data_IF_000620780181
#
_entry.id   IF_000620780181
#
_cell.length_a   1.000
_cell.length_b   1.000
_cell.length_c   1.000
_cell.angle_alpha   90.00
_cell.angle_beta   90.00
_cell.angle_gamma   90.00
#
_symmetry.space_group_name_H-M   'P 1'
#
loop_
_entity.id
_entity.type
_entity.pdbx_description
1 polymer ?
#
# COMPACT_ATOMS: atom_id res chain seq x y z
N UNK A 1 -75.20 19.33 30.13
CA UNK A 1 -74.44 18.97 31.18
C UNK A 1 -74.19 18.10 31.13
N UNK A 2 -72.29 17.76 30.88
CA UNK A 2 -71.81 17.14 30.97
C UNK A 2 -71.35 15.78 32.36
N UNK A 3 -71.35 14.77 31.56
CA UNK A 3 -70.82 13.91 32.72
C UNK A 3 -69.68 13.36 32.11
N UNK A 4 -68.55 13.40 32.85
CA UNK A 4 -66.88 12.91 32.68
C UNK A 4 -67.19 10.86 32.79
N UNK A 5 -67.30 10.46 31.93
CA UNK A 5 -66.51 8.90 31.96
C UNK A 5 -65.15 8.48 31.51
N UNK A 6 -64.09 8.35 32.64
CA UNK A 6 -62.50 8.56 32.92
C UNK A 6 -62.71 7.02 31.83
N UNK A 7 -62.01 6.72 30.85
CA UNK A 7 -61.13 5.18 29.90
C UNK A 7 -59.95 5.41 30.41
N UNK A 8 -59.15 4.15 30.45
CA UNK A 8 -57.65 3.74 30.46
C UNK A 8 -57.07 4.33 29.56
N UNK A 9 -55.65 4.61 29.94
CA UNK A 9 -54.76 4.80 28.71
C UNK A 9 -54.21 3.33 28.27
N UNK A 10 -53.90 2.78 27.43
CA UNK A 10 -53.04 2.26 26.69
C UNK A 10 -51.74 2.30 26.95
N UNK A 11 -51.46 0.75 27.61
CA UNK A 11 -49.56 0.36 27.97
C UNK A 11 -49.10 0.61 26.56
N UNK A 12 -48.17 1.59 26.44
CA UNK A 12 -47.41 1.12 24.69
C UNK A 12 -46.01 0.59 25.41
N UNK A 13 -46.37 -0.94 25.04
CA UNK A 13 -45.33 -2.01 24.96
C UNK A 13 -43.79 -1.11 24.21
N UNK A 14 -42.74 -0.48 24.39
CA UNK A 14 -42.18 0.00 23.64
C UNK A 14 -40.99 -1.43 23.55
N UNK A 15 -41.42 -1.88 22.28
CA UNK A 15 -40.35 -3.29 21.56
C UNK A 15 -39.41 -2.41 21.14
N UNK A 16 -38.22 -2.76 21.45
CA UNK A 16 -36.90 -2.13 21.57
C UNK A 16 -36.43 -2.68 20.14
N UNK A 17 -36.45 -2.20 19.01
CA UNK A 17 -35.72 -2.16 17.67
C UNK A 17 -34.54 -2.59 17.77
N UNK A 18 -33.93 -3.78 17.93
CA UNK A 18 -32.32 -3.62 18.37
C UNK A 18 -32.41 -4.07 16.74
N UNK A 19 -31.66 -2.34 16.36
CA UNK A 19 -31.36 -2.67 14.82
C UNK A 19 -29.51 -3.48 14.62
N UNK A 20 -29.57 -4.45 14.71
CA UNK A 20 -28.50 -4.94 14.30
C UNK A 20 -27.23 -4.46 13.22
N UNK A 21 -26.41 -3.59 13.30
CA UNK A 21 -25.88 -3.03 12.49
C UNK A 21 -24.81 -4.67 12.53
N UNK A 22 -25.24 -4.84 11.32
CA UNK A 22 -24.02 -6.13 10.56
C UNK A 22 -22.83 -5.36 10.37
N UNK A 23 -22.36 -5.08 11.29
CA UNK A 23 -20.58 -5.08 10.57
C UNK A 23 -20.28 -6.45 10.11
N UNK A 24 -21.03 -6.00 8.31
CA UNK A 24 -19.70 -6.94 7.74
C UNK A 24 -18.18 -6.45 7.66
N UNK A 25 -17.51 -7.77 8.13
CA UNK A 25 -15.89 -7.31 8.35
C UNK A 25 -15.68 -7.36 6.79
N UNK A 26 -15.58 -6.16 5.94
CA UNK A 26 -15.10 -5.94 4.69
C UNK A 26 -13.54 -6.13 4.84
N UNK A 27 -13.64 -8.02 4.44
CA UNK A 27 -12.15 -9.04 3.98
C UNK A 27 -11.32 -8.03 2.70
N UNK A 28 -11.20 -6.68 2.67
CA UNK A 28 -10.89 -6.59 1.59
C UNK A 28 -9.12 -7.32 1.32
N UNK A 29 -8.91 -7.82 0.61
CA UNK A 29 -7.43 -8.24 -0.64
C UNK A 29 -6.39 -7.51 -0.61
N UNK A 30 -6.87 -6.35 -1.25
CA UNK A 30 -6.30 -5.12 -1.37
C UNK A 30 -6.83 -4.08 -2.59
N UNK A 31 -6.34 -2.82 -2.11
CA UNK A 31 -7.18 -1.69 -2.81
C UNK A 31 -5.78 -1.04 -2.91
N UNK A 32 -6.12 0.36 -3.83
CA UNK A 32 -5.55 1.58 -3.84
C UNK A 32 -6.10 2.75 -2.86
N UNK A 33 -5.30 2.98 -1.66
CA UNK A 33 -5.77 3.53 -0.72
C UNK A 33 -5.17 5.52 -1.48
N UNK A 34 -4.00 5.25 -1.74
CA UNK A 34 -3.87 6.53 -2.36
C UNK A 34 -2.62 6.87 -2.93
N UNK A 35 -2.49 7.38 -3.86
CA UNK A 35 -1.72 7.94 -5.00
C UNK A 35 -1.17 9.26 -5.42
N UNK A 36 -0.01 9.35 -5.75
CA UNK A 36 0.67 10.66 -6.34
C UNK A 36 1.41 10.38 -7.52
N UNK A 37 1.57 11.39 -8.34
CA UNK A 37 2.93 11.60 -9.07
C UNK A 37 4.28 12.34 -8.82
N UNK A 38 4.88 12.44 -9.86
CA UNK A 38 5.96 13.59 -9.77
C UNK A 38 5.76 14.78 -9.65
N UNK A 39 4.54 15.28 -10.41
CA UNK A 39 4.06 16.66 -11.11
C UNK A 39 2.90 16.72 -9.44
N UNK A 40 2.41 15.76 -8.99
CA UNK A 40 1.72 16.38 -7.93
C UNK A 40 1.84 15.59 -7.26
N UNK A 41 2.96 15.85 -6.04
CA UNK A 41 3.91 15.00 -5.29
C UNK A 41 2.86 15.33 -3.93
N UNK A 42 1.88 15.41 -3.37
CA UNK A 42 0.69 14.94 -2.34
C UNK A 42 0.48 13.85 -3.01
N UNK A 43 0.31 13.43 -1.31
CA UNK A 43 -0.60 12.07 -1.84
C UNK A 43 -2.51 12.42 -1.75
N UNK A 44 -3.23 12.11 -3.10
CA UNK A 44 -4.38 11.71 -2.86
C UNK A 44 -5.24 10.52 -2.70
N UNK A 45 -6.37 10.83 -1.83
CA UNK A 45 -7.10 9.54 -2.09
C UNK A 45 -7.48 9.03 -3.29
N UNK A 46 -7.69 7.62 -3.55
CA UNK A 46 -7.51 6.82 -4.70
C UNK A 46 -8.86 6.24 -4.78
N UNK A 47 -9.03 4.76 -4.81
CA UNK A 47 -10.40 3.77 -4.37
C UNK A 47 -11.23 4.65 -3.01
N UNK A 48 -12.52 3.50 -2.93
CA UNK A 48 -13.40 4.18 -2.20
C UNK A 48 -13.86 5.64 -1.63
N UNK A 49 -13.75 6.07 -2.37
CA UNK A 49 -13.70 7.95 -2.56
C UNK A 49 -15.04 8.14 -3.47
N UNK A 50 -15.85 9.13 -3.38
CA UNK A 50 -16.99 9.76 -4.45
C UNK A 50 -16.28 9.98 -5.41
N UNK A 51 -17.35 8.94 -6.62
CA UNK A 51 -16.41 9.22 -7.93
C UNK A 51 -15.74 10.68 -8.32
N UNK A 52 -16.92 12.13 -7.55
CA UNK A 52 -16.35 13.50 -8.40
C UNK A 52 -15.42 13.76 -7.31
N UNK A 53 -14.80 13.40 -6.48
CA UNK A 53 -13.49 13.71 -5.76
C UNK A 53 -12.31 13.01 -6.06
N UNK A 54 -12.21 11.88 -6.62
CA UNK A 54 -11.18 10.93 -7.00
C UNK A 54 -10.75 11.03 -8.76
N UNK A 55 -9.40 10.77 -8.62
CA UNK A 55 -9.35 10.61 -10.12
C UNK A 55 -8.86 8.62 -10.23
N UNK A 56 -9.21 7.77 -9.34
CA UNK A 56 -9.22 6.42 -9.15
C UNK A 56 -10.40 5.60 -9.37
N UNK A 57 -10.73 4.78 -10.38
CA UNK A 57 -12.26 4.24 -10.41
C UNK A 57 -12.60 3.57 -9.08
N UNK A 58 -13.37 3.64 -8.61
CA UNK A 58 -14.04 2.68 -6.82
C UNK A 58 -13.62 1.29 -7.05
N UNK A 59 -13.76 0.85 -5.90
CA UNK A 59 -13.82 -0.29 -5.49
C UNK A 59 -14.60 -0.49 -4.93
N UNK A 60 -14.99 -2.26 -4.98
CA UNK A 60 -16.38 -2.60 -3.27
C UNK A 60 -15.93 -2.37 -2.17
N UNK A 61 -17.07 -2.60 -1.36
CA UNK A 61 -16.27 -2.79 0.41
C UNK A 61 -15.73 -4.56 0.38
N UNK A 62 -16.28 -5.37 -0.26
CA UNK A 62 -16.14 -6.81 -0.70
C UNK A 62 -15.20 -6.78 -2.08
N UNK A 63 -13.71 -6.46 -1.80
CA UNK A 63 -12.70 -5.81 -2.85
C UNK A 63 -11.94 -7.78 -3.26
N UNK A 64 -12.70 -8.42 -4.26
CA UNK A 64 -12.06 -10.03 -3.96
C UNK A 64 -11.21 -9.41 -5.71
N UNK A 65 -10.77 -11.39 -5.86
CA UNK A 65 -9.55 -10.93 -6.90
C UNK A 65 -10.90 -11.70 -8.27
N UNK A 66 -9.80 -11.26 -9.29
CA UNK A 66 -10.53 -12.16 -10.38
C UNK A 66 -9.72 -13.43 -10.18
N UNK A 67 -10.39 -14.66 -10.81
CA UNK A 67 -9.80 -15.98 -10.63
C UNK A 67 -9.53 -16.28 -12.20
N UNK A 68 -8.63 -17.09 -12.40
CA UNK A 68 -8.17 -17.31 -13.36
C UNK A 68 -8.43 -17.85 -14.43
N UNK A 69 -9.82 -18.54 -13.82
CA UNK A 69 -10.67 -19.69 -14.81
C UNK A 69 -11.84 -18.39 -15.54
N UNK A 70 -11.44 -16.90 -15.20
CA UNK A 70 -12.34 -16.32 -15.41
C UNK A 70 -12.18 -15.16 -16.11
N UNK A 71 -10.88 -15.38 -16.72
CA UNK A 71 -10.29 -13.97 -17.64
C UNK A 71 -10.66 -14.02 -19.14
N UNK A 72 -10.85 -14.81 -19.58
CA UNK A 72 -11.85 -14.46 -21.06
C UNK A 72 -13.08 -13.73 -21.46
N UNK A 73 -13.03 -12.64 -21.42
CA UNK A 73 -14.61 -12.35 -21.60
C UNK A 73 -15.46 -11.15 -20.33
N UNK A 74 -14.48 -11.73 -19.76
CA UNK A 74 -14.99 -10.74 -18.24
C UNK A 74 -14.60 -9.73 -18.20
N UNK A 75 -15.68 -8.73 -18.06
CA UNK A 75 -15.51 -7.17 -17.77
C UNK A 75 -14.55 -6.80 -16.77
N UNK A 76 -14.88 -7.74 -15.30
CA UNK A 76 -13.90 -7.69 -14.10
C UNK A 76 -12.49 -7.67 -14.29
N UNK A 77 -11.81 -8.21 -14.95
CA UNK A 77 -11.06 -8.21 -15.85
C UNK A 77 -10.09 -6.77 -16.15
N UNK A 78 -11.06 -5.48 -16.29
CA UNK A 78 -10.35 -4.75 -17.11
C UNK A 78 -9.64 -3.65 -15.93
N UNK A 79 -11.30 -3.64 -14.94
CA UNK A 79 -10.62 -2.58 -14.02
C UNK A 79 -11.58 -3.16 -12.32
N UNK A 80 -11.72 -4.18 -12.38
CA UNK A 80 -12.37 -5.28 -11.03
C UNK A 80 -14.34 -4.86 -11.24
N UNK A 81 -14.94 -5.41 -10.60
CA UNK A 81 -16.16 -5.34 -10.12
C UNK A 81 -16.63 -5.56 -8.91
N UNK A 82 -17.97 -5.37 -8.22
CA UNK A 82 -18.02 -5.05 -6.92
C UNK A 82 -18.98 -5.65 -6.69
N UNK A 83 -18.65 -7.03 -7.21
CA UNK A 83 -19.32 -8.29 -6.50
C UNK A 83 -18.19 -9.36 -6.68
N UNK A 84 -17.12 -10.49 -5.85
CA UNK A 84 -16.39 -11.44 -5.53
C UNK A 84 -17.17 -12.41 -4.76
N UNK A 85 -17.41 -13.11 -5.52
CA UNK A 85 -18.01 -14.87 -5.03
C UNK A 85 -16.56 -15.17 -3.67
N UNK A 86 -17.49 -15.45 -2.59
CA UNK A 86 -16.32 -16.19 -1.62
C UNK A 86 -17.08 -17.41 -1.72
N UNK A 87 -15.82 -18.08 -1.74
CA UNK A 87 -15.62 -19.92 -1.34
C UNK A 87 -16.34 -20.85 -2.49
N UNK A 88 -16.33 -19.87 -3.27
CA UNK A 88 -17.09 -20.65 -4.71
C UNK A 88 -16.33 -20.23 -5.79
N UNK A 89 -16.23 -21.25 -7.07
CA UNK A 89 -15.26 -20.83 -8.46
C UNK A 89 -16.44 -20.53 -9.07
N UNK A 90 -16.50 -19.35 -9.28
CA UNK A 90 -17.19 -18.40 -10.31
C UNK A 90 -17.14 -16.85 -10.45
N UNK A 91 -17.33 -16.89 -11.60
CA UNK A 91 -17.30 -15.31 -12.31
C UNK A 91 -17.61 -14.29 -11.00
N UNK A 92 -16.83 -12.83 -11.20
CA UNK A 92 -17.01 -11.63 -10.31
C UNK A 92 -18.41 -11.42 -11.28
N UNK A 93 -19.26 -10.45 -10.30
CA UNK A 93 -20.53 -9.81 -10.90
C UNK A 93 -20.68 -8.40 -10.21
N UNK A 94 -21.66 -8.27 -10.81
CA UNK A 94 -22.23 -6.33 -10.10
C UNK A 94 -22.32 -5.70 -10.95
N UNK A 95 -21.53 -4.16 -10.47
CA UNK A 95 -20.75 -2.92 -11.42
C UNK A 95 -19.74 -3.25 -11.92
N UNK A 96 -19.67 -3.22 -13.05
CA UNK A 96 -18.18 -3.23 -13.49
C UNK A 96 -17.44 -1.85 -13.29
N UNK A 97 -16.51 -1.68 -12.66
CA UNK A 97 -15.46 -0.41 -12.16
C UNK A 97 -14.91 0.03 -13.67
N UNK A 98 -15.47 -0.38 -14.83
CA UNK A 98 -14.51 -0.38 -16.05
C UNK A 98 -15.68 0.45 -16.77
N UNK A 99 -17.09 0.06 -16.30
CA UNK A 99 -17.87 0.94 -17.62
C UNK A 99 -17.94 2.06 -17.19
N UNK A 100 -18.40 3.16 -18.50
CA UNK A 100 -18.42 4.45 -18.52
C UNK A 100 -18.98 5.50 -17.06
N UNK A 101 -19.99 4.26 -16.88
CA UNK A 101 -20.86 5.52 -15.38
C UNK A 101 -20.02 5.22 -14.13
N UNK A 102 -18.56 4.24 -14.17
CA UNK A 102 -18.01 3.78 -12.73
C UNK A 102 -16.79 4.90 -13.41
N UNK A 103 -16.84 6.04 -14.09
CA UNK A 103 -16.24 6.82 -14.12
C UNK A 103 -15.86 8.16 -13.20
N UNK A 104 -14.55 8.57 -13.22
CA UNK A 104 -14.57 9.09 -12.58
C UNK A 104 -14.11 10.93 -12.33
N UNK A 105 -14.43 11.61 -11.44
CA UNK A 105 -14.57 13.18 -12.17
C UNK A 105 -12.91 13.90 -11.88
N UNK A 106 -11.91 13.09 -11.59
CA UNK A 106 -10.28 14.17 -11.52
C UNK A 106 -9.89 13.70 -12.31
N UNK A 107 -8.74 14.04 -12.76
CA UNK A 107 -7.56 13.13 -13.22
C UNK A 107 -6.20 13.58 -12.95
N UNK A 108 -5.43 13.00 -12.32
CA UNK A 108 -3.77 12.84 -12.22
C UNK A 108 -3.30 13.42 -12.62
N UNK A 109 -2.01 14.33 -12.81
CA UNK A 109 -1.36 15.19 -13.72
C UNK A 109 0.09 14.24 -13.75
N UNK A 110 0.35 13.73 -14.60
CA UNK A 110 2.16 13.28 -14.73
C UNK A 110 2.88 13.76 -15.68
N UNK A 111 4.21 14.07 -15.74
CA UNK A 111 5.09 14.67 -16.86
C UNK A 111 5.65 12.83 -17.59
N UNK A 112 5.76 12.65 -18.57
CA UNK A 112 6.48 11.77 -19.44
C UNK A 112 7.48 11.74 -19.16
N UNK A 113 8.13 10.48 -18.26
CA UNK A 113 9.40 10.39 -18.02
C UNK A 113 9.09 10.56 -16.11
N UNK A 114 8.33 11.10 -15.87
CA UNK A 114 7.98 10.70 -14.34
C UNK A 114 7.42 9.86 -13.94
N UNK A 115 6.80 10.00 -12.43
CA UNK A 115 6.36 8.38 -12.06
C UNK A 115 4.74 8.32 -11.21
N UNK A 116 4.03 7.35 -10.94
CA UNK A 116 3.04 7.35 -10.10
C UNK A 116 3.49 6.24 -9.51
N UNK A 117 3.48 7.32 -7.79
CA UNK A 117 3.73 6.22 -6.44
C UNK A 117 2.05 6.22 -6.09
N UNK A 118 2.19 4.16 -6.07
CA UNK A 118 0.77 3.99 -5.28
C UNK A 118 0.93 3.29 -3.75
N UNK A 119 -0.04 3.52 -3.25
CA UNK A 119 -0.20 3.07 -1.48
C UNK A 119 -1.14 2.08 -1.67
N UNK A 120 -1.24 0.69 -1.33
CA UNK A 120 -1.80 -0.45 -1.65
C UNK A 120 -2.15 -0.90 -0.83
N UNK A 121 -3.68 -0.69 -0.12
CA UNK A 121 -3.88 -1.62 1.78
C UNK A 121 -4.82 -2.70 1.45
N UNK A 122 -4.81 -3.33 2.26
CA UNK A 122 -5.80 -4.11 2.54
C UNK A 122 -6.59 -4.03 3.99
N UNK A 123 -6.80 -4.94 4.95
CA UNK A 123 -7.51 -4.45 6.25
C UNK A 123 -6.38 -3.18 6.73
N UNK A 124 -6.76 -2.69 7.95
CA UNK A 124 -6.48 -1.13 8.41
C UNK A 124 -4.80 -1.49 9.12
N UNK A 125 -3.69 -1.20 8.51
CA UNK A 125 -2.33 -1.78 8.83
C UNK A 125 -1.85 -2.68 8.55
N UNK A 126 -2.44 -3.83 7.49
CA UNK A 126 -1.88 -4.75 6.59
C UNK A 126 -1.73 -4.23 5.11
N UNK A 127 -0.74 -4.95 4.64
CA UNK A 127 -0.13 -4.63 3.42
C UNK A 127 -0.76 -5.60 2.58
N UNK A 128 -0.50 -5.87 1.60
CA UNK A 128 -1.04 -7.25 0.36
C UNK A 128 -0.63 -8.54 1.26
N UNK A 129 -1.81 -9.31 1.14
CA UNK A 129 -1.65 -10.47 2.03
C UNK A 129 -0.96 -11.67 1.55
N UNK A 130 -0.90 -11.60 -0.03
CA UNK A 130 -0.62 -12.43 -0.61
C UNK A 130 1.19 -12.79 -0.70
N UNK A 131 1.88 -14.03 -0.60
CA UNK A 131 3.38 -13.95 -0.53
C UNK A 131 4.06 -13.95 -1.81
N UNK A 132 3.37 -14.30 -2.92
CA UNK A 132 3.84 -14.55 -4.32
C UNK A 132 3.43 -14.19 -5.51
N UNK A 133 3.49 -13.47 -6.18
CA UNK A 133 3.38 -12.67 -7.40
C UNK A 133 3.93 -11.73 -7.98
N UNK A 134 3.40 -11.13 -9.59
CA UNK A 134 3.94 -10.16 -10.70
C UNK A 134 3.19 -9.17 -10.69
N UNK A 135 3.70 -7.99 -10.94
CA UNK A 135 2.77 -6.77 -11.05
C UNK A 135 3.30 -5.88 -12.70
N UNK A 136 2.22 -5.52 -12.66
CA UNK A 136 2.24 -5.16 -14.24
C UNK A 136 1.01 -3.44 -13.98
N UNK A 137 1.73 -2.52 -15.10
CA UNK A 137 0.79 -1.49 -15.57
C UNK A 137 0.36 -1.23 -16.78
N UNK A 138 -0.28 -0.72 -17.60
CA UNK A 138 -0.39 -0.57 -18.66
C UNK A 138 -1.05 1.26 -18.80
N UNK A 139 -1.16 1.38 -19.78
CA UNK A 139 -1.58 2.72 -20.16
C UNK A 139 -2.51 2.32 -21.04
N UNK A 140 -3.98 2.88 -21.51
CA UNK A 140 -5.21 3.10 -22.61
C UNK A 140 -5.27 4.42 -22.75
N UNK A 141 -5.33 4.42 -23.50
CA UNK A 141 -5.80 6.29 -24.55
C UNK A 141 -6.89 6.25 -24.66
N UNK A 142 -7.70 7.62 -23.90
CA UNK A 142 -8.73 8.32 -23.82
C UNK A 142 -8.86 9.30 -24.91
N UNK A 143 -8.02 10.33 -25.12
CA UNK A 143 -8.04 11.40 -25.71
C UNK A 143 -7.36 12.43 -25.32
N UNK A 144 -7.17 13.57 -26.03
CA UNK A 144 -6.05 14.74 -25.99
C UNK A 144 -6.35 15.79 -24.99
N UNK A 145 -7.59 15.72 -24.31
CA UNK A 145 -8.10 16.47 -23.56
C UNK A 145 -7.76 16.03 -21.83
N UNK A 146 -7.27 16.63 -20.54
CA UNK A 146 -7.29 16.43 -19.72
C UNK A 146 -8.38 15.31 -18.84
N UNK A 147 -9.51 15.85 -19.54
CA UNK A 147 -10.46 15.22 -18.90
C UNK A 147 -11.45 14.13 -19.77
N UNK A 148 -11.01 13.88 -20.83
CA UNK A 148 -11.31 12.81 -22.26
C UNK A 148 -12.12 11.03 -21.30
N UNK A 149 -11.12 10.86 -20.67
CA UNK A 149 -11.16 9.78 -19.06
C UNK A 149 -12.56 9.55 -18.64
N UNK A 150 -13.06 10.83 -17.88
CA UNK A 150 -14.41 11.25 -17.28
C UNK A 150 -15.20 10.57 -17.43
N UNK A 151 -15.48 10.72 -18.59
CA UNK A 151 -16.97 9.95 -19.11
C UNK A 151 -16.58 8.38 -20.19
N UNK A 152 -14.88 7.71 -20.18
CA UNK A 152 -14.58 6.99 -20.98
C UNK A 152 -15.06 5.23 -20.46
N UNK A 153 -15.11 4.71 -21.22
CA UNK A 153 -15.42 3.23 -20.97
C UNK A 153 -14.58 2.76 -21.29
N UNK A 154 -13.76 1.91 -20.03
CA UNK A 154 -12.52 1.41 -20.10
C UNK A 154 -12.42 0.14 -20.97
N UNK A 155 -13.45 -0.62 -20.77
CA UNK A 155 -13.12 -1.44 -22.06
C UNK A 155 -13.10 -1.21 -23.58
N UNK A 156 -13.00 -0.16 -23.96
CA UNK A 156 -13.11 0.26 -25.13
C UNK A 156 -11.58 0.39 -25.79
N UNK A 157 -10.72 1.13 -24.46
CA UNK A 157 -9.26 1.49 -24.67
C UNK A 157 -8.55 0.13 -25.00
N UNK A 158 -7.32 0.69 -26.13
CA UNK A 158 -6.07 0.11 -26.39
C UNK A 158 -5.21 -0.01 -25.54
N UNK A 159 -4.28 -0.73 -24.59
CA UNK A 159 -3.49 -1.02 -23.66
C UNK A 159 -2.40 -1.41 -23.95
N UNK A 160 -1.44 -0.35 -23.63
CA UNK A 160 0.31 -0.70 -23.95
C UNK A 160 0.24 -0.93 -22.66
N UNK A 161 1.47 -2.13 -21.92
CA UNK A 161 2.38 -2.27 -21.14
C UNK A 161 3.15 -1.78 -21.06
N UNK A 162 3.40 -0.75 -19.44
CA UNK A 162 4.47 -0.06 -18.66
C UNK A 162 5.23 -0.22 -18.64
N UNK A 163 4.84 -1.29 -17.72
CA UNK A 163 5.46 -1.82 -16.78
C UNK A 163 5.57 -3.72 -16.09
N UNK A 164 6.14 -4.32 -16.14
CA UNK A 164 6.16 -5.77 -15.80
C UNK A 164 7.25 -5.77 -14.81
N UNK A 165 7.04 -6.58 -13.70
CA UNK A 165 7.91 -6.99 -12.43
C UNK A 165 7.39 -8.16 -12.32
N UNK A 166 8.54 -9.16 -12.95
CA UNK A 166 7.99 -10.60 -12.24
C UNK A 166 8.77 -10.95 -10.75
N UNK A 167 7.94 -11.49 -9.86
CA UNK A 167 8.28 -11.79 -8.87
C UNK A 167 8.38 -10.59 -7.37
N UNK A 168 7.10 -9.39 -8.16
CA UNK A 168 7.10 -8.06 -7.61
C UNK A 168 6.63 -8.31 -6.29
N UNK A 169 5.78 -9.21 -5.98
CA UNK A 169 4.53 -9.22 -4.51
C UNK A 169 6.22 -9.52 -3.19
N UNK A 170 6.88 -10.40 -3.69
CA UNK A 170 7.80 -11.12 -3.12
C UNK A 170 8.94 -10.58 -2.19
N UNK A 171 9.56 -9.81 -4.02
CA UNK A 171 10.81 -9.08 -3.72
C UNK A 171 10.38 -7.54 -3.75
N UNK A 172 9.61 -7.26 -3.82
CA UNK A 172 9.54 -5.44 -4.37
C UNK A 172 8.37 -5.16 -3.31
N UNK A 173 6.96 -6.08 -3.17
CA UNK A 173 6.37 -4.65 -2.68
C UNK A 173 5.87 -5.17 -1.30
N UNK A 174 6.08 -6.49 -0.70
CA UNK A 174 5.87 -6.80 1.02
C UNK A 174 7.04 -6.28 1.68
N UNK A 175 8.35 -6.35 1.01
CA UNK A 175 9.38 -5.32 1.43
C UNK A 175 9.19 -4.07 1.76
N UNK A 176 8.30 -3.04 0.96
CA UNK A 176 8.07 -1.63 0.86
C UNK A 176 6.67 -1.21 1.81
N UNK A 177 6.73 -1.90 2.64
CA UNK A 177 5.68 -1.27 3.60
C UNK A 177 5.72 -0.61 4.30
N UNK A 178 4.90 0.79 4.26
CA UNK A 178 5.11 1.27 4.99
C UNK A 178 3.95 1.40 6.08
N UNK A 179 4.14 1.94 7.00
CA UNK A 179 3.39 2.06 8.37
C UNK A 179 2.41 3.26 8.32
N UNK A 180 3.10 4.41 8.14
CA UNK A 180 2.92 5.64 8.28
C UNK A 180 1.71 5.96 7.10
N UNK A 181 2.14 5.73 6.16
CA UNK A 181 0.88 5.74 4.87
C UNK A 181 0.02 4.39 5.18
N UNK A 182 0.14 3.41 5.80
CA UNK A 182 -1.05 2.53 6.28
C UNK A 182 -0.73 1.21 4.91
N UNK A 183 0.48 1.08 4.18
CA UNK A 183 -0.30 -0.05 3.13
C UNK A 183 1.35 -0.11 2.56
N UNK A 184 1.28 -1.12 1.79
CA UNK A 184 2.45 -1.04 0.88
C UNK A 184 2.85 -0.06 -0.09
N UNK A 185 4.32 0.80 -0.58
CA UNK A 185 4.45 1.18 -1.74
C UNK A 185 4.92 0.59 -2.93
N UNK A 186 4.26 0.86 -4.11
CA UNK A 186 4.41 1.06 -5.59
C UNK A 186 4.95 1.69 -6.16
N UNK A 187 5.89 1.72 -6.95
CA UNK A 187 6.30 3.08 -8.36
C UNK A 187 6.00 2.37 -9.30
N UNK A 188 5.08 2.85 -10.27
CA UNK A 188 5.04 2.99 -11.30
C UNK A 188 5.70 3.85 -12.22
N UNK A 189 6.86 3.80 -13.48
CA UNK A 189 7.65 4.93 -14.01
C UNK A 189 6.63 5.40 -15.23
N UNK A 190 6.33 6.00 -15.85
CA UNK A 190 5.73 6.78 -16.88
C UNK A 190 6.88 6.96 -18.35
N UNK A 191 6.84 6.14 -18.93
CA UNK A 191 8.15 6.41 -20.13
C UNK A 191 8.14 7.41 -20.67
N UNK A 192 9.18 7.92 -21.26
CA UNK A 192 9.32 9.50 -21.92
C UNK A 192 8.52 9.54 -23.01
N UNK A 193 8.51 8.64 -23.91
CA UNK A 193 8.00 8.49 -25.13
C UNK A 193 6.16 8.39 -25.39
N UNK A 194 5.40 8.36 -24.13
CA UNK A 194 4.03 8.32 -23.92
C UNK A 194 3.80 9.70 -24.00
N UNK A 195 3.09 9.45 -25.52
CA UNK A 195 2.67 10.69 -26.03
C UNK A 195 1.24 11.37 -25.35
N UNK A 196 1.19 12.94 -24.94
CA UNK A 196 0.50 13.91 -24.10
C UNK A 196 -1.19 12.95 -24.76
N UNK A 197 -1.51 13.44 -23.63
CA UNK A 197 -3.27 12.89 -23.07
C UNK A 197 -3.65 12.61 -21.85
N UNK A 198 -4.46 12.16 -22.08
CA UNK A 198 -5.25 11.70 -21.01
C UNK A 198 -5.26 9.79 -21.25
N UNK A 199 -5.59 9.04 -20.06
CA UNK A 199 -4.95 7.36 -20.49
C UNK A 199 -5.82 6.84 -18.94
N UNK A 200 -6.70 5.54 -19.26
CA UNK A 200 -6.81 4.86 -17.97
C UNK A 200 -5.25 4.34 -17.91
N UNK A 201 -5.16 4.14 -16.56
CA UNK A 201 -3.70 3.94 -15.96
C UNK A 201 -4.62 2.90 -15.28
N UNK A 202 -4.18 1.80 -15.93
CA UNK A 202 -4.76 0.15 -15.18
C UNK A 202 -2.97 -0.82 -14.32
N UNK A 203 -3.44 -0.62 -13.30
CA UNK A 203 -2.54 -1.45 -12.58
C UNK A 203 -2.74 -2.79 -12.06
N UNK A 204 -2.18 -3.87 -11.61
CA UNK A 204 -2.23 -5.23 -11.51
C UNK A 204 -1.43 -6.12 -10.91
N UNK A 205 -1.86 -6.19 -9.71
CA UNK A 205 -1.04 -6.98 -9.07
C UNK A 205 -1.93 -8.58 -9.14
N UNK A 206 -0.76 -9.89 -9.78
CA UNK A 206 -1.34 -10.95 -9.94
C UNK A 206 -0.89 -12.17 -9.03
N UNK A 207 -1.83 -13.02 -8.03
CA UNK A 207 -1.01 -13.44 -7.21
C UNK A 207 -1.33 -15.07 -7.31
N UNK A 208 -0.08 -15.54 -7.15
CA UNK A 208 -0.22 -17.00 -7.97
C UNK A 208 -0.41 -18.61 -6.65
N UNK A 209 -1.38 -19.06 -7.44
CA UNK A 209 -2.22 -20.01 -6.92
C UNK A 209 -2.56 -19.75 -5.19
N UNK A 210 -3.56 -18.81 -4.76
CA UNK A 210 -3.35 -18.33 -3.43
C UNK A 210 -4.81 -18.18 -3.13
N UNK A 211 -5.85 -18.57 -4.45
CA UNK A 211 -7.05 -18.88 -3.87
C UNK A 211 -7.73 -20.22 -3.08
N UNK A 212 -8.23 -20.16 -2.29
CA UNK A 212 -8.47 -21.28 -1.08
C UNK A 212 -9.07 -22.66 -2.38
N UNK A 213 -8.72 -23.82 -1.32
CA UNK A 213 -9.10 -25.10 -1.96
C UNK A 213 -10.42 -25.47 -2.52
N UNK A 214 -11.38 -24.80 -2.05
CA UNK A 214 -13.02 -24.57 -2.39
C UNK A 214 -13.48 -23.42 -3.65
N UNK A 215 -12.49 -22.94 -4.11
CA UNK A 215 -12.29 -21.26 -5.14
C UNK A 215 -11.35 -22.04 -6.18
N UNK A 216 -10.95 -23.31 -6.27
CA UNK A 216 -9.77 -24.26 -7.01
C UNK A 216 -8.59 -24.04 -7.18
N UNK A 217 -7.80 -23.31 -6.23
CA UNK A 217 -6.52 -23.12 -6.23
C UNK A 217 -6.19 -22.20 -7.28
N UNK A 218 -6.94 -21.01 -7.78
CA UNK A 218 -6.67 -20.17 -9.00
C UNK A 218 -5.63 -18.87 -8.46
N UNK A 219 -4.97 -18.65 -9.52
CA UNK A 219 -4.38 -17.52 -9.24
C UNK A 219 -4.95 -16.38 -8.95
N UNK A 220 -4.64 -15.31 -8.41
CA UNK A 220 -5.65 -13.92 -8.19
C UNK A 220 -5.15 -12.93 -8.46
N UNK A 221 -6.18 -12.10 -9.69
CA UNK A 221 -5.76 -11.38 -10.87
C UNK A 221 -6.78 -9.90 -9.23
N UNK A 222 -5.83 -8.79 -9.59
CA UNK A 222 -6.74 -7.66 -8.89
C UNK A 222 -6.00 -6.40 -9.91
N UNK A 223 -6.97 -6.27 -10.79
CA UNK A 223 -7.10 -5.18 -11.81
C UNK A 223 -7.24 -3.81 -10.87
N UNK A 224 -6.79 -2.40 -11.09
CA UNK A 224 -7.48 -1.24 -10.44
C UNK A 224 -7.03 -0.31 -11.79
N UNK A 225 -8.27 1.23 -11.48
CA UNK A 225 -7.88 1.62 -12.71
C UNK A 225 -8.15 3.24 -12.02
N UNK A 226 -7.22 3.99 -12.61
CA UNK A 226 -6.72 5.86 -12.38
C UNK A 226 -7.05 6.40 -13.39
N UNK A 227 -7.25 7.55 -13.55
CA UNK A 227 -7.20 8.53 -14.83
C UNK A 227 -5.93 9.45 -14.57
N UNK A 228 -4.89 9.28 -15.77
CA UNK A 228 -3.73 10.05 -16.28
C UNK A 228 -4.02 11.08 -17.16
N UNK A 229 -3.44 12.48 -16.65
CA UNK A 229 -2.89 13.29 -17.71
C UNK A 229 -1.43 13.23 -17.70
N UNK A 230 -1.03 12.82 -18.88
CA UNK A 230 0.36 12.67 -19.36
C UNK A 230 0.38 14.31 -20.25
N UNK A 231 1.33 14.79 -19.82
CA UNK A 231 1.94 16.22 -20.24
C UNK A 231 3.42 15.42 -21.19
N UNK A 232 3.27 15.81 -22.32
CA UNK A 232 4.24 15.35 -23.03
C UNK A 232 4.76 16.51 -24.69
N UNK A 233 5.72 16.34 -24.96
CA UNK A 233 5.85 16.86 -26.72
C UNK A 233 5.47 15.48 -27.72
N UNK A 234 4.85 14.73 -27.32
CA UNK A 234 5.39 13.87 -28.09
C UNK A 234 3.83 13.61 -28.59
N UNK A 235 3.34 13.64 -29.48
CA UNK A 235 1.93 13.26 -30.44
C UNK A 235 1.50 11.80 -30.71
N UNK A 236 0.42 11.61 -30.06
CA UNK A 236 -0.55 10.44 -30.41
C UNK A 236 -0.37 9.26 -31.23
N UNK A 237 0.32 9.63 -32.83
CA UNK A 237 1.13 8.73 -33.63
C UNK A 237 1.85 8.05 -33.71
N UNK A 238 2.91 8.39 -32.61
CA UNK A 238 3.36 7.10 -32.23
C UNK A 238 2.89 5.69 -31.89
N UNK A 239 1.87 6.24 -30.81
CA UNK A 239 0.48 4.37 -30.23
C UNK A 239 0.63 3.86 -31.35
N UNK A 240 1.04 4.29 -32.62
CA UNK A 240 0.51 3.11 -33.84
C UNK A 240 1.64 1.93 -34.02
N UNK A 241 2.71 2.21 -33.36
CA UNK A 241 4.07 1.43 -33.40
C UNK A 241 4.32 0.54 -31.88
N UNK A 242 3.18 1.04 -31.19
CA UNK A 242 3.28 0.07 -29.76
C UNK A 242 2.35 -0.91 -30.07
N UNK A 243 2.63 -2.62 -29.97
CA UNK A 243 1.84 -3.51 -29.44
C UNK A 243 1.04 -2.72 -28.51
N UNK A 244 -0.25 -3.43 -28.56
CA UNK A 244 -1.68 -2.89 -27.95
C UNK A 244 -2.35 -4.30 -27.29
N UNK A 245 -3.03 -4.50 -26.58
CA UNK A 245 -4.04 -5.10 -26.11
C UNK A 245 -5.31 -4.92 -25.43
N UNK A 246 -6.69 -5.69 -25.88
CA UNK A 246 -8.03 -5.24 -25.03
C UNK A 246 -8.25 -5.80 -23.84
N UNK A 247 -9.13 -5.44 -22.49
CA UNK A 247 -9.51 -6.10 -22.14
C UNK A 247 -11.01 -5.84 -21.26
N UNK A 248 -11.71 -7.07 -22.07
CA UNK A 248 -10.98 -8.20 -21.86
C UNK A 248 -10.35 -8.63 -22.93
N UNK A 249 -9.58 -9.87 -23.21
CA UNK A 249 -9.20 -10.10 -24.92
C UNK A 249 -7.48 -10.89 -24.19
N UNK A 250 -7.18 -9.93 -23.73
CA UNK A 250 -5.48 -10.11 -23.64
C UNK A 250 -5.17 -11.48 -22.84
N UNK A 251 -5.29 -11.59 -22.13
CA UNK A 251 -5.71 -13.34 -21.44
C UNK A 251 -6.19 -14.70 -21.63
N UNK A 252 -5.99 -15.62 -21.61
CA UNK A 252 -6.42 -17.08 -21.78
C UNK A 252 -6.93 -17.40 -20.04
N UNK A 253 -8.16 -18.34 -20.12
CA UNK A 253 -8.62 -18.78 -18.57
C UNK A 253 -6.95 -19.84 -17.98
N UNK A 254 -7.07 -20.37 -17.01
CA UNK A 254 -6.27 -21.48 -15.89
C UNK A 254 -4.89 -20.14 -15.56
N UNK A 255 -4.58 -20.90 -14.48
CA UNK A 255 -3.40 -20.15 -13.88
C UNK A 255 -1.93 -20.27 -15.13
N UNK A 256 -0.84 -19.00 -14.52
CA UNK A 256 0.49 -19.19 -15.48
C UNK A 256 1.29 -19.53 -14.57
N UNK A 257 2.17 -19.88 -15.53
CA UNK A 257 3.58 -19.96 -14.66
C UNK A 257 4.52 -19.17 -13.94
N UNK A 258 4.16 -19.68 -12.80
CA UNK A 258 5.18 -18.76 -11.74
C UNK A 258 5.97 -17.35 -11.64
N UNK A 259 6.95 -17.90 -12.62
CA UNK A 259 7.81 -17.00 -13.15
C UNK A 259 7.75 -16.12 -14.16
N UNK A 260 6.25 -16.21 -15.13
CA UNK A 260 5.85 -15.51 -16.05
C UNK A 260 5.35 -14.54 -15.74
N UNK A 261 4.68 -13.31 -16.61
CA UNK A 261 3.87 -12.55 -16.56
C UNK A 261 3.01 -12.34 -17.90
N UNK A 262 1.58 -12.19 -17.94
CA UNK A 262 0.84 -12.64 -19.21
C UNK A 262 0.77 -10.91 -19.98
N UNK A 263 0.17 -11.19 -20.79
CA UNK A 263 0.11 -10.31 -21.62
C UNK A 263 0.80 -9.54 -22.85
N UNK A 264 1.34 -8.44 -23.40
CA UNK A 264 2.14 -8.42 -24.18
C UNK A 264 3.92 -7.41 -23.79
N UNK A 265 4.77 -7.91 -24.38
CA UNK A 265 5.67 -7.05 -23.99
C UNK A 265 5.40 -5.14 -23.50
N UNK A 266 6.62 -5.37 -22.35
CA UNK A 266 6.75 -3.69 -22.14
C UNK A 266 6.98 -2.85 -23.44
N UNK A 267 6.13 -1.67 -23.17
CA UNK A 267 6.34 -0.53 -24.58
C UNK A 267 7.70 -0.28 -24.48
N UNK A 268 8.43 -0.14 -25.81
CA UNK A 268 9.55 0.50 -26.46
C UNK A 268 8.86 0.76 -27.71
N UNK A 269 9.26 2.10 -27.86
CA UNK A 269 9.36 2.65 -29.35
C UNK A 269 10.28 2.01 -30.15
N UNK A 270 9.86 1.25 -31.35
CA UNK A 270 10.75 0.82 -32.38
C UNK A 270 11.74 1.88 -32.55
N UNK A 271 13.07 2.00 -32.09
CA UNK A 271 13.43 3.57 -32.84
C UNK A 271 13.87 2.41 -34.32
N UNK A 272 13.37 3.35 -35.51
CA UNK A 272 13.76 3.35 -36.42
C UNK A 272 15.13 3.48 -36.89
N UNK A 273 15.84 1.98 -36.38
CA UNK A 273 16.76 1.12 -37.17
C UNK A 273 16.83 1.70 -38.82
N UNK A 274 17.47 2.32 -39.66
CA UNK A 274 18.34 2.07 -40.76
C UNK A 274 18.85 0.81 -41.48
N UNK A 275 17.82 0.16 -41.25
CA UNK A 275 18.07 -1.71 -42.07
C UNK A 275 17.18 -1.68 -42.88
N UNK A 276 17.44 -0.95 -44.24
CA UNK A 276 16.93 -1.90 -45.46
C UNK A 276 16.50 -3.22 -45.33
N UNK A 277 15.51 -3.45 -46.18
CA UNK A 277 15.12 -4.07 -46.93
C UNK A 277 15.71 -5.36 -46.75
N UNK A 278 15.33 -6.84 -46.17
CA UNK A 278 15.02 -8.10 -47.59
C UNK A 278 14.25 -9.31 -46.39
N UNK A 279 13.09 -9.30 -47.19
CA UNK A 279 11.94 -10.74 -47.41
C UNK A 279 13.07 -11.33 -47.69
N UNK A 280 13.03 -13.07 -47.38
CA UNK A 280 12.94 -14.24 -47.57
C UNK A 280 12.49 -15.33 -47.31
N UNK A 281 11.81 -15.57 -47.73
CA UNK A 281 11.59 -17.10 -46.51
C UNK A 281 12.27 -18.58 -48.02
N UNK A 282 12.65 -19.23 -47.17
CA UNK A 282 12.67 -20.96 -47.83
C UNK A 282 13.60 -20.65 -49.21
N UNK A 283 14.43 -21.76 -49.19
CA UNK A 283 14.65 -22.85 -49.17
C UNK A 283 16.21 -23.73 -49.83
N UNK A 284 17.14 -24.58 -49.43
CA UNK A 284 17.97 -25.12 -49.79
C UNK A 284 19.11 -24.86 -50.92
N UNK A 285 20.12 -24.36 -51.29
CA UNK A 285 21.25 -25.74 -51.72
C UNK A 285 22.34 -25.34 -51.94
N UNK A 286 23.34 -25.98 -51.22
CA UNK A 286 24.73 -25.79 -51.58
C UNK A 286 25.93 -25.64 -51.84
N UNK A 287 26.99 -25.30 -50.91
CA UNK A 287 28.73 -25.42 -51.06
C UNK A 287 29.36 -24.47 -52.60
N UNK A 288 30.14 -23.59 -52.25
CA UNK A 288 31.44 -23.40 -52.13
C UNK A 288 31.95 -22.27 -51.93
N UNK A 289 32.64 -22.57 -51.14
CA UNK A 289 34.63 -22.14 -51.21
C UNK A 289 34.88 -20.42 -51.63
N UNK A 290 35.90 -20.52 -50.46
CA UNK A 290 36.77 -19.72 -50.40
C UNK A 290 37.14 -18.25 -51.18
N UNK A 291 37.23 -16.91 -50.28
CA UNK A 291 38.44 -16.82 -49.99
C UNK A 291 38.75 -15.76 -49.40
N UNK A 292 39.39 -15.66 -48.30
CA UNK A 292 40.25 -14.82 -47.11
C UNK A 292 40.68 -13.51 -48.20
N UNK A 293 40.79 -12.56 -47.60
CA UNK A 293 41.85 -11.30 -46.88
C UNK A 293 41.26 -9.90 -45.94
N UNK A 294 41.70 -10.09 -44.70
CA UNK A 294 42.88 -9.71 -44.20
C UNK A 294 42.84 -8.18 -44.70
N UNK A 295 43.28 -6.93 -43.97
CA UNK A 295 43.83 -6.32 -43.29
C UNK A 295 43.26 -4.81 -42.26
N UNK A 296 43.28 -4.81 -41.13
CA UNK A 296 44.50 -4.17 -40.37
C UNK A 296 44.18 -2.93 -40.62
N UNK A 297 43.50 -2.09 -39.44
CA UNK A 297 43.86 -1.06 -38.42
C UNK A 297 44.71 0.05 -38.38
N UNK A 298 44.56 0.90 -37.06
CA UNK A 298 44.95 2.09 -36.57
C UNK A 298 44.18 2.91 -37.00
N UNK A 299 44.12 4.33 -36.79
CA UNK A 299 44.54 4.79 -35.93
C UNK A 299 43.76 5.71 -34.71
N UNK A 300 44.46 6.30 -33.39
CA UNK A 300 44.12 7.20 -32.79
C UNK A 300 43.19 8.71 -32.49
N UNK A 301 43.54 8.45 -31.40
CA UNK A 301 42.77 10.26 -30.80
C UNK A 301 41.92 10.44 -29.80
N UNK A 302 41.95 9.93 -28.65
CA UNK A 302 42.75 11.03 -27.23
C UNK A 302 42.19 12.10 -27.62
N UNK A 303 41.85 12.84 -25.83
CA UNK A 303 41.38 14.18 -25.44
C UNK A 303 40.17 13.66 -24.40
N UNK A 304 40.32 13.37 -23.12
CA UNK A 304 41.26 14.51 -22.09
C UNK A 304 39.71 15.41 -21.75
N UNK A 305 39.46 14.92 -20.20
CA UNK A 305 38.44 15.85 -19.53
C UNK A 305 38.79 15.46 -17.68
N UNK A 306 40.27 15.39 -17.53
CA UNK A 306 40.44 16.35 -15.85
C UNK A 306 38.71 16.33 -14.99
N UNK A 307 38.88 15.33 -14.43
CA UNK A 307 38.33 15.20 -12.63
C UNK A 307 39.37 16.11 -11.64
N UNK A 308 38.96 17.07 -10.81
CA UNK A 308 39.60 17.15 -9.65
C UNK A 308 38.18 17.91 -8.38
N UNK A 309 38.36 17.27 -7.26
CA UNK A 309 38.30 17.99 -5.98
C UNK A 309 36.85 18.65 -5.54
N UNK A 310 35.92 17.87 -4.84
CA UNK A 310 35.94 17.05 -3.31
C UNK A 310 35.97 18.55 -2.43
N UNK A 311 34.65 18.71 -1.53
CA UNK A 311 34.81 19.39 -0.64
C UNK A 311 33.95 18.99 0.07
N UNK A 312 34.15 18.39 1.39
CA UNK A 312 33.63 18.40 2.68
C UNK A 312 32.71 19.95 3.50
N UNK A 313 31.74 19.23 3.69
CA UNK A 313 31.28 19.89 4.76
C UNK A 313 30.04 19.33 5.90
N UNK A 314 30.69 19.07 7.30
CA UNK A 314 29.85 18.29 8.30
C UNK A 314 30.26 19.19 9.84
N UNK A 315 29.53 18.93 10.94
CA UNK A 315 27.84 19.45 10.61
C UNK A 315 28.07 20.44 11.56
N UNK A 316 26.56 21.04 11.93
CA UNK A 316 26.05 22.15 12.32
C UNK A 316 25.45 21.56 13.42
N UNK A 317 25.40 21.68 14.54
CA UNK A 317 25.20 20.82 15.64
C UNK A 317 23.64 22.08 16.43
N UNK A 318 22.32 21.41 16.43
CA UNK A 318 21.25 21.82 16.73
C UNK A 318 21.07 21.05 18.18
N UNK A 319 21.29 20.92 19.07
CA UNK A 319 21.07 20.35 20.78
C UNK A 319 19.48 21.09 20.74
N UNK A 320 18.17 20.53 20.41
CA UNK A 320 17.10 20.75 20.68
C UNK A 320 16.63 19.36 22.05
N UNK A 321 17.16 19.73 23.34
CA UNK A 321 16.75 18.86 24.20
C UNK A 321 15.43 19.12 24.37
N UNK A 322 14.94 18.05 23.92
CA UNK A 322 13.57 17.50 23.83
C UNK A 322 13.33 17.24 25.72
N UNK A 323 13.05 17.25 26.70
CA UNK A 323 12.61 16.89 27.93
C UNK A 323 11.82 15.76 27.34
N UNK A 324 11.71 14.86 27.91
CA UNK A 324 11.10 13.49 27.83
C UNK A 324 9.41 13.91 28.80
N UNK A 325 8.34 13.94 27.89
CA UNK A 325 6.90 14.36 28.86
C UNK A 325 6.56 13.29 28.81
N UNK A 326 6.40 12.63 30.32
CA UNK A 326 6.07 11.79 30.86
C UNK A 326 4.87 10.76 30.40
N UNK A 327 4.07 11.35 30.06
CA UNK A 327 2.68 11.00 29.83
C UNK A 327 2.44 10.31 28.33
N UNK A 328 2.94 10.20 27.60
CA UNK A 328 2.49 9.51 26.35
C UNK A 328 2.93 8.48 26.19
N UNK A 329 1.96 7.15 25.84
CA UNK A 329 2.42 5.64 25.54
C UNK A 329 2.99 5.97 24.33
N UNK A 330 4.25 5.18 24.35
CA UNK A 330 4.81 4.51 23.37
C UNK A 330 5.70 5.66 22.21
N UNK A 331 6.17 6.95 22.59
CA UNK A 331 6.85 7.82 21.76
C UNK A 331 8.34 7.48 21.94
N UNK A 332 9.07 6.13 22.28
CA UNK A 332 10.22 6.27 22.39
C UNK A 332 10.86 5.67 21.13
N UNK A 333 12.06 5.78 20.32
CA UNK A 333 12.77 5.83 19.16
C UNK A 333 12.90 4.54 19.34
N UNK A 334 12.90 3.52 20.56
CA UNK A 334 13.16 1.93 20.37
C UNK A 334 12.22 0.90 20.33
N UNK A 335 10.93 1.82 20.02
CA UNK A 335 9.99 0.77 19.59
C UNK A 335 9.72 0.37 18.35
N UNK A 336 9.30 -1.22 18.15
CA UNK A 336 8.85 -1.35 16.83
C UNK A 336 8.48 -0.98 15.72
N UNK A 337 8.34 -0.39 14.42
CA UNK A 337 7.10 0.10 13.72
C UNK A 337 5.92 -0.63 14.29
N UNK A 338 5.89 -2.18 14.00
CA UNK A 338 4.71 -2.83 14.14
C UNK A 338 4.07 -2.55 15.64
N UNK A 339 4.61 -2.14 16.59
CA UNK A 339 3.87 -1.70 17.78
C UNK A 339 3.30 -0.56 17.80
N UNK A 340 4.11 0.73 16.82
CA UNK A 340 3.64 2.54 16.51
C UNK A 340 2.02 1.79 16.04
N UNK A 341 2.02 1.41 15.03
CA UNK A 341 1.14 0.99 14.17
C UNK A 341 -0.03 0.36 14.61
N UNK A 342 0.41 -0.61 15.94
CA UNK A 342 -0.86 -0.71 16.26
C UNK A 342 -1.50 -0.10 17.66
N UNK A 343 -0.73 1.14 18.07
CA UNK A 343 -1.54 1.98 19.10
C UNK A 343 -1.63 2.65 18.08
N UNK A 344 -1.52 3.50 17.32
CA UNK A 344 -1.85 4.40 16.31
C UNK A 344 -3.48 3.83 16.20
N UNK A 345 -3.33 2.70 15.82
CA UNK A 345 -4.74 1.51 15.47
C UNK A 345 -5.83 1.78 16.53
N UNK A 346 -4.93 1.77 17.43
CA UNK A 346 -5.98 1.54 19.17
C UNK A 346 -6.83 2.80 19.38
N UNK A 347 -5.66 3.74 18.95
CA UNK A 347 -5.97 5.39 19.14
C UNK A 347 -7.84 5.86 18.48
N UNK A 348 -7.17 5.16 17.35
CA UNK A 348 -8.98 5.22 16.63
C UNK A 348 -9.90 4.69 17.33
N UNK A 349 -10.08 3.82 18.46
CA UNK A 349 -10.59 2.63 18.47
C UNK A 349 -11.45 2.91 20.21
N UNK A 350 -10.40 3.98 20.61
CA UNK A 350 -10.38 4.39 21.98
C UNK A 350 -12.06 4.65 22.80
N UNK A 351 -12.98 5.31 21.27
CA UNK A 351 -14.33 4.91 21.63
C UNK A 351 -15.07 3.51 21.80
N UNK A 352 -14.70 2.96 21.42
CA UNK A 352 -14.91 1.51 21.81
C UNK A 352 -13.91 0.69 22.95
N UNK A 353 -13.16 0.97 23.16
CA UNK A 353 -12.05 0.07 23.63
C UNK A 353 -11.84 0.87 25.36
N UNK A 354 -12.04 2.07 25.35
CA UNK A 354 -11.40 3.10 26.42
C UNK A 354 -12.94 4.19 26.24
N UNK A 355 -14.16 3.77 26.32
CA UNK A 355 -14.99 4.90 26.05
C UNK A 355 -14.61 6.64 27.07
N UNK A 356 -14.44 6.20 28.33
CA UNK A 356 -14.14 7.13 29.18
C UNK A 356 -12.88 7.88 29.51
N UNK A 357 -12.08 7.08 28.75
CA UNK A 357 -10.74 7.74 28.11
C UNK A 357 -10.26 8.80 27.11
N UNK A 358 -9.53 9.88 27.43
CA UNK A 358 -9.06 10.75 26.12
C UNK A 358 -7.75 9.93 25.32
N UNK A 359 -8.46 9.93 24.42
CA UNK A 359 -6.84 9.43 23.47
C UNK A 359 -5.62 9.97 23.79
N UNK A 360 -5.08 11.47 24.09
CA UNK A 360 -4.34 11.30 24.96
C UNK A 360 -3.37 11.09 26.80
N UNK A 361 -4.87 10.63 27.20
CA UNK A 361 -4.35 10.05 29.09
C UNK A 361 -3.88 8.70 28.51
N UNK A 362 -2.84 8.56 28.42
CA UNK A 362 -1.74 7.46 28.89
C UNK A 362 -2.29 6.54 30.38
N UNK A 363 -2.30 7.00 30.78
CA UNK A 363 -2.72 6.31 32.42
C UNK A 363 -3.86 6.14 32.13
N UNK A 364 -5.16 7.01 31.65
CA UNK A 364 -6.86 6.27 31.44
C UNK A 364 -6.79 4.70 30.32
N UNK A 365 -5.75 5.13 29.44
CA UNK A 365 -6.20 3.94 28.46
C UNK A 365 -4.92 2.84 29.07
N UNK A 366 -4.18 2.56 29.98
CA UNK A 366 -3.58 1.39 30.56
C UNK A 366 -4.27 1.15 31.60
N UNK A 367 -4.86 1.49 31.90
CA UNK A 367 -6.20 1.35 33.22
C UNK A 367 -7.21 0.35 32.29
N UNK A 368 -7.38 0.67 31.15
CA UNK A 368 -8.76 -0.40 30.10
C UNK A 368 -7.88 -1.43 29.74
N UNK A 369 -8.55 -2.80 30.07
CA UNK A 369 -8.01 -4.16 29.93
C UNK A 369 -8.69 -4.38 28.24
N UNK A 370 -9.58 -3.50 27.93
CA UNK A 370 -9.71 -4.04 26.17
C UNK A 370 -8.65 -3.34 25.41
N UNK A 371 -9.03 -1.94 25.73
CA UNK A 371 -7.55 -1.37 25.14
C UNK A 371 -6.09 -1.87 25.13
N UNK A 372 -5.60 -2.30 26.35
CA UNK A 372 -4.34 -3.06 26.54
C UNK A 372 -4.86 -4.56 25.48
N UNK A 373 -5.79 -5.63 25.63
CA UNK A 373 -5.66 -6.45 25.22
C UNK A 373 -5.50 -6.31 23.38
N UNK A 374 -6.69 -5.30 23.40
CA UNK A 374 -6.57 -5.34 21.79
C UNK A 374 -5.00 -4.79 21.13
N UNK A 375 -4.53 -3.91 21.97
CA UNK A 375 -3.06 -3.50 21.30
C UNK A 375 -1.90 -5.00 21.50
N UNK A 376 -1.93 -5.51 22.29
CA UNK A 376 -1.21 -7.01 22.35
C UNK A 376 -1.68 -8.09 21.29
N UNK A 377 -3.37 -7.98 20.83
CA UNK A 377 -3.65 -8.75 19.92
C UNK A 377 -3.31 -8.27 18.75
N UNK A 378 -3.31 -6.89 18.38
CA UNK A 378 -2.97 -6.49 17.51
C UNK A 378 -1.07 -6.42 17.01
N UNK A 379 -0.09 -6.61 18.35
CA UNK A 379 1.22 -6.76 18.15
C UNK A 379 1.40 -8.35 17.83
N UNK A 380 0.82 -9.45 17.89
CA UNK A 380 0.58 -10.67 18.07
C UNK A 380 0.35 -10.35 16.56
N UNK A 381 -0.54 -10.06 16.09
CA UNK A 381 -0.89 -10.17 14.52
C UNK A 381 -0.26 -9.37 13.80
N UNK A 382 0.88 -8.81 14.12
CA UNK A 382 1.33 -7.46 13.04
C UNK A 382 2.57 -7.63 13.28
N UNK A 383 3.57 -7.86 14.54
CA UNK A 383 4.78 -8.10 14.50
C UNK A 383 5.22 -9.27 14.40
N UNK A 384 6.37 -9.14 12.78
CA UNK A 384 6.42 -10.15 12.07
C UNK A 384 7.59 -11.19 12.80
N UNK A 385 8.03 -10.81 13.96
CA UNK A 385 9.16 -11.60 14.55
C UNK A 385 8.56 -11.82 15.82
N UNK A 386 8.94 -13.06 16.44
CA UNK A 386 8.83 -13.52 18.06
C UNK A 386 9.37 -12.67 18.96
N UNK A 387 10.77 -12.31 18.44
CA UNK A 387 11.79 -10.77 19.47
C UNK A 387 11.19 -9.70 19.66
N UNK A 388 10.44 -9.39 18.38
CA UNK A 388 9.89 -7.96 17.73
C UNK A 388 8.21 -8.10 18.45
N UNK A 389 7.56 -9.13 18.29
CA UNK A 389 6.66 -9.11 19.25
C UNK A 389 6.56 -8.98 20.49
N UNK A 390 7.40 -9.70 21.24
CA UNK A 390 7.80 -10.05 22.93
C UNK A 390 8.72 -8.49 22.96
N UNK A 391 9.31 -7.42 21.91
CA UNK A 391 10.12 -6.12 22.26
C UNK A 391 8.84 -5.31 22.59
N UNK A 392 7.63 -5.36 21.64
CA UNK A 392 6.21 -4.95 21.44
C UNK A 392 5.79 -4.81 23.17
N UNK A 393 5.04 -6.21 23.21
CA UNK A 393 4.54 -6.20 24.42
C UNK A 393 5.42 -5.77 25.30
N UNK A 394 6.74 -5.99 25.95
CA UNK A 394 7.40 -5.78 26.98
C UNK A 394 7.11 -3.84 27.44
N UNK A 395 7.69 -3.36 25.91
CA UNK A 395 7.76 -2.23 25.80
C UNK A 395 6.35 -1.44 26.49
N UNK A 396 5.52 -1.81 25.73
CA UNK A 396 4.46 -1.45 26.05
C UNK A 396 3.93 -1.68 27.72
N UNK A 397 3.65 -2.64 27.89
CA UNK A 397 3.57 -3.37 29.73
C UNK A 397 4.54 -2.57 30.35
N UNK A 398 5.28 -2.41 30.25
CA UNK A 398 6.29 -1.59 30.99
C UNK A 398 6.10 -0.37 31.01
N UNK A 399 5.51 0.84 30.11
CA UNK A 399 4.91 2.02 30.07
C UNK A 399 3.95 2.26 30.92
N UNK A 400 2.81 0.94 30.72
CA UNK A 400 1.73 0.61 31.44
C UNK A 400 1.45 0.80 32.65
N UNK A 401 2.86 -0.17 33.03
CA UNK A 401 3.40 -0.55 34.63
C UNK A 401 3.50 1.23 35.23
N UNK A 402 4.46 2.14 34.54
CA UNK A 402 5.14 3.10 34.93
C UNK A 402 3.77 4.30 35.30
N UNK A 403 2.98 4.28 33.95
CA UNK A 403 1.89 5.16 34.25
C UNK A 403 0.91 4.72 35.38
N UNK A 404 0.37 3.81 35.45
CA UNK A 404 -0.71 2.86 36.44
C UNK A 404 0.17 2.88 37.48
N UNK A 405 1.42 3.06 38.31
CA UNK A 405 1.75 2.85 39.54
C UNK A 405 1.51 4.06 40.23
N UNK A 406 0.96 4.19 41.51
CA UNK A 406 0.88 5.59 42.28
C UNK A 406 2.63 5.59 42.86
N UNK A 407 3.15 6.91 42.46
CA UNK A 407 3.85 7.37 43.38
C UNK A 407 3.53 7.21 44.41
N UNK A 408 3.98 6.29 45.77
CA UNK A 408 4.01 6.45 47.11
C UNK A 408 4.58 7.51 47.30
N UNK A 409 4.29 8.71 48.16
CA UNK A 409 4.57 10.06 48.16
C UNK A 409 5.43 9.42 49.84
N UNK A 410 5.91 8.52 50.41
CA UNK A 410 6.47 8.13 51.58
C UNK A 410 6.77 9.48 52.12
N UNK A 411 6.07 9.85 53.14
CA UNK A 411 6.01 10.47 53.99
C UNK A 411 7.49 10.76 54.69
N UNK A 412 9.02 11.20 54.09
CA UNK A 412 10.05 11.34 54.50
C UNK A 412 9.50 11.74 56.07
N UNK A 413 9.49 11.59 57.05
CA UNK A 413 9.86 12.00 58.44
C UNK A 413 11.22 12.70 58.38
N UNK A 414 11.20 13.69 58.31
CA UNK A 414 12.99 14.46 58.92
C UNK A 414 12.91 14.58 60.00
N UNK A 415 13.90 13.04 60.08
CA UNK A 415 14.68 13.21 61.59
C UNK A 415 15.75 14.38 61.47
N UNK A 416 15.75 15.51 62.49
CA UNK A 416 16.38 16.47 62.67
C UNK A 416 17.62 15.68 63.81
N UNK A 417 19.19 15.49 62.96
CA UNK A 417 20.18 15.36 63.78
C UNK A 417 20.54 16.59 64.17
N UNK A 418 20.43 17.17 65.26
CA UNK A 418 21.15 17.95 66.29
C UNK A 418 22.23 17.75 66.55
N UNK A 419 23.44 18.38 66.21
CA UNK A 419 25.03 18.41 66.89
C UNK A 419 24.95 18.59 68.30
N UNK A 420 25.68 17.60 68.90
CA UNK A 420 26.27 17.72 70.07
C UNK A 420 27.72 17.10 69.99
N UNK A 421 28.74 18.47 70.35
CA UNK A 421 30.29 17.76 70.54
C UNK A 421 30.58 17.07 71.82
N UNK A 422 31.16 16.25 71.80
CA UNK A 422 32.95 15.65 72.35
C UNK A 422 33.49 14.71 72.04
N UNK A 423 35.03 14.89 71.91
CA UNK A 423 35.96 14.24 72.51
C UNK A 423 35.70 13.53 73.96
N UNK A 424 36.52 12.09 74.27
CA UNK A 424 38.04 11.78 74.14
C UNK A 424 37.98 10.60 75.08
N UNK A 425 39.27 9.83 73.94
CA UNK A 425 40.16 8.59 74.68
C UNK A 425 39.26 7.14 75.11
N UNK A 426 40.23 5.73 75.08
CA UNK A 426 41.05 6.02 74.94
C UNK A 426 41.13 4.37 74.96
N UNK A 427 42.46 3.43 73.64
CA UNK A 427 42.76 2.29 73.97
C UNK A 427 42.32 0.68 74.73
N UNK A 428 42.89 -0.22 73.93
CA UNK A 428 43.99 -1.57 74.07
C UNK A 428 42.71 -2.39 74.40
N UNK A 429 43.01 -3.61 73.71
CA UNK A 429 43.11 -4.61 73.30
C UNK A 429 43.36 -5.90 74.59
N UNK A 430 42.46 -7.10 74.04
CA UNK A 430 42.91 -8.37 74.58
C UNK A 430 41.65 -9.02 74.03
N UNK A 431 42.08 -10.44 73.33
CA UNK A 431 42.36 -11.03 73.31
C UNK A 431 42.63 -12.47 73.62
N UNK A 432 41.63 -13.68 73.73
CA UNK A 432 41.89 -15.19 74.19
C UNK A 432 40.49 -15.60 74.41
N UNK A 433 39.89 -17.07 73.82
CA UNK A 433 40.41 -17.99 73.86
C UNK A 433 39.70 -19.00 72.76
#
# INVERSE_FOLDING_TARGET
MSRSIHAPLPSIILIGVVVFLNFQFSVAHVYIKSWKSTSENEFQLAQKQPASETAYRDASTNIGWIGSDFLSGDRAIVCGASETPFAKVASPGGKYFADASEAVGKTLTVEAGGKITLVTAGDPGKGFPHPKGTIQAYLGYCGQSNTACQAFDATKASYFKIQEVKNAVQDKLLPAMNYDLGGNVWEVPIPGEVPQGSYIFRFEIIAFNQSDTAEGLQDQYYPSCGQLYVKSSHGVDSLNSIETVKFPGAYKNGNIPQASAPGPAVMQLATRAETSQSKEAKKAVKSTSDKTLKTKAVDTGAATDTDTESSSESPSNSTSSESENSDEICSSKLIPSCAKMCLAVKHKEVGSLAPDCAVTDGKCLCSQKNFVQAYKNCAKDNCPSEPEFKSAVNLFTSQCDRLTKKRDLGTHKMSLRRHRRFRSTSTVTKAGH
#
